data_IF_151518529586
#
_entry.id   IF_151518529586
#
_cell.length_a   1.000
_cell.length_b   1.000
_cell.length_c   1.000
_cell.angle_alpha   90.00
_cell.angle_beta   90.00
_cell.angle_gamma   90.00
#
_symmetry.space_group_name_H-M   'P 1'
#
loop_
_entity.id
_entity.type
_entity.pdbx_description
1 polymer ?
#
# COMPACT_ATOMS: atom_id res chain seq x y z
N UNK A 1 25.97 0.09 -14.41
CA UNK A 1 24.50 -0.45 -14.01
C UNK A 1 23.12 0.33 -13.84
N UNK A 2 22.06 0.47 -14.85
CA UNK A 2 21.44 1.47 -14.45
C UNK A 2 20.69 0.13 -13.95
N UNK A 3 19.73 1.22 -12.42
CA UNK A 3 19.36 0.98 -11.89
C UNK A 3 17.82 0.65 -12.29
N UNK A 4 16.94 0.23 -12.68
CA UNK A 4 15.65 -0.17 -13.21
C UNK A 4 14.65 0.43 -12.15
N UNK A 5 14.70 1.81 -12.55
CA UNK A 5 13.71 2.71 -11.90
C UNK A 5 12.35 1.96 -11.78
N UNK A 6 11.94 2.00 -10.07
CA UNK A 6 10.66 0.95 -9.78
C UNK A 6 9.66 2.28 -10.73
N UNK A 7 9.24 1.19 -11.69
CA UNK A 7 7.89 1.83 -12.66
C UNK A 7 6.55 1.19 -11.82
N UNK A 8 5.75 2.01 -11.56
CA UNK A 8 4.69 1.70 -10.93
C UNK A 8 4.21 1.08 -9.65
N UNK A 9 4.70 1.17 -8.58
CA UNK A 9 4.35 0.98 -7.15
C UNK A 9 2.71 1.75 -6.86
N UNK A 10 2.60 2.67 -7.10
CA UNK A 10 1.60 3.10 -7.15
C UNK A 10 0.68 3.16 -8.24
N UNK A 11 0.64 3.23 -9.22
CA UNK A 11 -0.43 2.35 -10.00
C UNK A 11 -1.05 0.71 -9.91
N UNK A 12 -0.26 -0.08 -9.52
CA UNK A 12 -0.34 -1.08 -9.33
C UNK A 12 -0.83 -1.74 -7.71
N UNK A 13 -0.89 -0.55 -6.71
CA UNK A 13 -1.48 -0.58 -5.54
C UNK A 13 -2.97 -0.14 -6.03
N UNK A 14 -3.37 1.12 -7.19
CA UNK A 14 -4.56 1.41 -7.00
C UNK A 14 -5.50 0.79 -7.91
N UNK A 15 -4.66 -0.11 -8.70
CA UNK A 15 -5.42 -0.97 -9.68
C UNK A 15 -5.71 -2.27 -8.74
N UNK A 16 -4.52 -2.61 -7.96
CA UNK A 16 -5.04 -4.29 -7.21
C UNK A 16 -6.25 -3.52 -6.26
N UNK A 17 -6.45 -2.48 -5.55
CA UNK A 17 -7.48 -1.82 -4.74
C UNK A 17 -8.85 -1.86 -5.55
N UNK A 18 -8.49 -1.30 -6.73
CA UNK A 18 -9.82 -1.47 -7.59
C UNK A 18 -10.28 -3.15 -8.20
N UNK A 19 -9.44 -3.54 -8.37
CA UNK A 19 -10.18 -4.96 -8.67
C UNK A 19 -10.47 -5.79 -7.62
N UNK A 20 -10.20 -5.56 -6.16
CA UNK A 20 -10.42 -5.88 -4.92
C UNK A 20 -12.33 -5.35 -4.55
N UNK A 21 -11.76 -4.40 -5.14
CA UNK A 21 -13.21 -2.81 -4.45
C UNK A 21 -14.29 -2.86 -5.61
N UNK A 22 -14.02 -3.78 -6.92
CA UNK A 22 -14.92 -3.53 -7.64
C UNK A 22 -14.71 -2.23 -8.80
N UNK A 23 -15.14 -2.79 -10.03
CA UNK A 23 -15.66 -1.25 -11.02
C UNK A 23 -16.34 -1.48 -11.82
N UNK A 24 -17.04 -0.70 -12.72
CA UNK A 24 -17.21 -0.06 -13.59
C UNK A 24 -16.86 0.56 -14.89
N UNK A 25 -16.42 -0.10 -15.58
CA UNK A 25 -15.74 0.93 -17.11
C UNK A 25 -16.50 0.61 -18.52
N UNK A 26 -17.31 1.68 -18.65
CA UNK A 26 -17.72 1.97 -20.47
C UNK A 26 -16.60 2.06 -21.56
N UNK A 27 -16.97 0.64 -22.20
CA UNK A 27 -16.29 0.87 -23.25
C UNK A 27 -17.12 1.88 -24.28
N UNK A 28 -15.46 2.78 -25.18
CA UNK A 28 -16.32 3.75 -25.84
C UNK A 28 -16.11 2.47 -27.56
N UNK A 29 -16.71 2.88 -28.07
CA UNK A 29 -17.53 2.44 -29.80
C UNK A 29 -17.49 1.20 -29.79
N UNK A 30 -16.39 0.34 -29.95
CA UNK A 30 -17.36 -1.56 -30.46
C UNK A 30 -16.63 -2.16 -29.56
N UNK A 31 -16.16 -1.78 -27.86
CA UNK A 31 -15.51 -2.34 -27.07
C UNK A 31 -16.42 -2.64 -26.20
N UNK A 32 -16.55 -3.44 -25.57
CA UNK A 32 -17.43 -4.15 -24.41
C UNK A 32 -17.34 -3.45 -22.97
N UNK A 33 -18.35 -3.11 -22.15
CA UNK A 33 -17.97 -2.47 -21.21
C UNK A 33 -17.25 -3.74 -19.94
N UNK A 34 -16.62 -3.31 -18.78
CA UNK A 34 -15.99 -3.93 -17.81
C UNK A 34 -16.63 -4.43 -16.69
N UNK A 35 -17.63 -4.75 -16.01
CA UNK A 35 -17.98 -4.91 -14.47
C UNK A 35 -16.94 -6.01 -13.92
N UNK A 36 -16.39 -5.25 -12.77
CA UNK A 36 -15.82 -6.04 -11.58
C UNK A 36 -16.65 -5.85 -10.16
N UNK A 37 -17.57 -7.40 -10.08
CA UNK A 37 -17.50 -7.08 -8.51
C UNK A 37 -16.82 -6.81 -7.05
N UNK A 38 -16.98 -6.02 -6.50
CA UNK A 38 -15.92 -6.29 -5.34
C UNK A 38 -16.27 -7.49 -4.80
N UNK A 39 -14.92 -8.03 -3.99
CA UNK A 39 -14.63 -9.49 -3.36
C UNK A 39 -15.85 -9.38 -2.50
N UNK A 40 -16.61 -10.15 -2.07
CA UNK A 40 -17.77 -10.95 -1.01
C UNK A 40 -16.52 -10.69 0.37
N UNK A 41 -17.12 -10.84 1.30
CA UNK A 41 -16.86 -11.13 2.75
C UNK A 41 -15.28 -9.78 2.94
N UNK A 42 -15.31 -8.93 2.48
CA UNK A 42 -13.98 -7.85 2.71
C UNK A 42 -14.57 -7.64 4.00
N UNK A 43 -13.94 -7.22 5.37
CA UNK A 43 -14.22 -6.27 6.91
C UNK A 43 -14.75 -5.18 6.21
N UNK A 44 -15.62 -4.84 7.19
CA UNK A 44 -16.53 -3.81 6.39
C UNK A 44 -16.04 -2.22 6.84
N UNK A 45 -14.66 -2.22 7.31
CA UNK A 45 -13.76 -0.67 7.49
C UNK A 45 -12.37 -1.03 6.45
N UNK A 46 -12.43 -1.80 5.79
CA UNK A 46 -11.38 -2.28 4.36
C UNK A 46 -11.44 -1.31 3.43
N UNK A 47 -12.73 -0.93 2.78
CA UNK A 47 -12.58 -0.34 2.04
C UNK A 47 -12.03 1.24 2.29
N UNK A 48 -12.42 1.76 3.64
CA UNK A 48 -12.32 2.97 4.05
C UNK A 48 -10.83 3.45 4.44
N UNK A 49 -10.15 2.03 4.82
CA UNK A 49 -8.96 1.95 4.43
C UNK A 49 -7.74 1.92 3.56
N UNK A 50 -8.59 1.03 2.35
CA UNK A 50 -7.79 1.07 1.19
C UNK A 50 -7.70 2.60 0.99
N UNK A 51 -8.92 3.59 1.01
CA UNK A 51 -9.31 4.67 0.59
C UNK A 51 -8.00 5.95 1.34
N UNK A 52 -8.11 5.94 2.36
CA UNK A 52 -7.28 6.46 3.51
C UNK A 52 -5.31 6.07 2.96
N UNK A 53 -5.10 4.85 2.53
CA UNK A 53 -3.97 4.41 2.27
C UNK A 53 -3.72 5.66 1.11
N UNK A 54 -4.87 5.26 -0.48
CA UNK A 54 -4.72 6.20 -1.51
C UNK A 54 -4.49 7.41 -1.03
N UNK A 55 -4.80 7.87 -0.57
CA UNK A 55 -5.07 9.54 -0.43
C UNK A 55 -3.60 9.91 0.43
N UNK A 56 -2.95 9.09 1.06
CA UNK A 56 -1.67 9.22 1.53
C UNK A 56 -0.43 8.80 0.77
N UNK A 57 -0.55 8.38 -0.43
CA UNK A 57 0.47 7.87 -1.33
C UNK A 57 1.64 8.79 -1.11
N UNK A 58 1.35 10.04 -1.77
CA UNK A 58 1.83 11.06 -2.35
C UNK A 58 2.62 12.15 -0.63
N UNK A 59 1.64 11.51 0.59
CA UNK A 59 2.15 12.45 1.91
C UNK A 59 3.67 12.50 2.05
N UNK A 60 4.05 13.72 2.58
CA UNK A 60 5.49 13.77 2.95
C UNK A 60 5.64 13.18 4.31
N UNK A 61 4.85 12.95 5.27
CA UNK A 61 4.85 12.28 6.62
C UNK A 61 4.53 10.54 6.21
N UNK A 62 5.43 9.76 5.96
CA UNK A 62 5.34 8.47 5.87
C UNK A 62 4.60 7.63 6.93
N UNK A 63 4.52 8.00 8.56
CA UNK A 63 4.33 7.27 9.42
C UNK A 63 2.69 6.54 9.26
N UNK A 64 1.42 8.00 9.39
CA UNK A 64 0.75 7.68 9.03
C UNK A 64 -0.15 6.44 7.78
N UNK A 65 0.77 6.87 6.42
CA UNK A 65 0.95 5.97 5.75
C UNK A 65 1.49 4.36 5.73
N UNK A 66 2.26 4.50 6.26
CA UNK A 66 2.88 2.91 6.98
C UNK A 66 1.79 2.15 7.86
N UNK A 67 1.20 3.14 8.61
CA UNK A 67 0.62 2.55 10.01
C UNK A 67 -0.65 1.70 8.96
N UNK A 68 -1.53 2.79 7.88
CA UNK A 68 -2.55 2.46 7.04
C UNK A 68 -2.23 0.85 6.24
N UNK A 69 -1.00 1.01 5.50
CA UNK A 69 -0.40 0.14 5.00
C UNK A 69 -0.46 -1.06 5.74
N UNK A 70 0.14 -1.21 6.94
CA UNK A 70 0.59 -2.84 7.95
C UNK A 70 -1.09 -2.95 8.48
N UNK A 71 -1.97 -2.25 8.55
CA UNK A 71 -2.94 -2.88 9.56
C UNK A 71 -4.40 -3.33 7.51
N UNK A 72 -3.92 -2.47 6.96
CA UNK A 72 -4.60 -3.21 5.59
C UNK A 72 -4.11 -4.39 5.17
N UNK A 73 -2.53 -4.68 5.38
CA UNK A 73 -2.27 -6.24 4.98
C UNK A 73 -2.78 -7.31 6.40
N UNK A 74 -2.95 -6.72 7.32
CA UNK A 74 -3.28 -7.25 8.80
C UNK A 74 -4.82 -8.07 8.66
N UNK A 75 -5.38 -7.16 8.06
CA UNK A 75 -6.85 -7.04 7.67
C UNK A 75 -7.33 -8.30 6.28
N UNK A 76 -6.18 -8.25 6.06
CA UNK A 76 -6.19 -8.96 4.75
C UNK A 76 -5.84 -10.64 5.09
N UNK A 77 -4.90 -10.61 5.59
CA UNK A 77 -4.76 -11.99 6.10
C UNK A 77 -5.22 -13.12 6.30
N UNK A 78 -6.45 -13.00 6.87
CA UNK A 78 -7.63 -14.04 7.58
C UNK A 78 -8.08 -14.27 6.39
N UNK A 79 -7.97 -13.10 4.60
CA UNK A 79 -8.73 -13.83 3.17
C UNK A 79 -7.62 -14.69 2.42
N UNK A 80 -6.48 -14.28 2.92
CA UNK A 80 -5.65 -15.35 1.96
C UNK A 80 -5.49 -16.45 2.43
N UNK A 81 -5.99 -16.88 3.48
CA UNK A 81 -5.71 -18.31 4.35
C UNK A 81 -7.28 -18.98 3.68
N UNK A 82 -8.07 -18.44 2.88
CA UNK A 82 -9.64 -18.47 2.26
C UNK A 82 -9.39 -19.15 1.07
N UNK A 83 -9.70 -20.12 0.79
CA UNK A 83 -9.99 -20.63 -0.65
C UNK A 83 -11.28 -19.98 -1.09
N UNK A 84 -10.99 -18.81 -2.17
CA UNK A 84 -11.57 -18.18 -2.62
C UNK A 84 -11.46 -17.95 -4.18
N UNK A 85 -12.51 -18.15 -4.83
CA UNK A 85 -12.19 -18.15 -6.48
C UNK A 85 -11.65 -16.51 -6.88
N UNK A 86 -11.69 -15.43 -5.82
CA UNK A 86 -10.53 -14.18 -6.53
C UNK A 86 -9.43 -14.34 -5.31
N UNK A 87 -8.82 -15.39 -5.18
CA UNK A 87 -7.38 -15.59 -4.41
C UNK A 87 -6.51 -15.00 -4.99
N UNK A 88 -6.33 -14.46 -6.25
CA UNK A 88 -5.29 -14.34 -7.51
C UNK A 88 -5.24 -12.46 -7.16
N UNK A 89 -6.69 -12.12 -7.06
CA UNK A 89 -6.43 -10.53 -6.67
C UNK A 89 -6.03 -10.30 -5.12
N UNK A 90 -6.70 -10.59 -4.22
CA UNK A 90 -6.47 -10.97 -2.89
C UNK A 90 -4.70 -10.65 -3.33
N UNK A 91 -3.91 -11.62 -3.80
CA UNK A 91 -2.83 -11.46 -3.50
C UNK A 91 -2.03 -10.60 -4.01
N UNK A 92 -2.42 -10.33 -5.32
CA UNK A 92 -1.73 -8.78 -6.12
C UNK A 92 -2.00 -7.59 -5.41
N UNK A 93 -2.77 -7.43 -4.44
CA UNK A 93 -3.31 -6.61 -3.57
C UNK A 93 -2.07 -6.77 -2.37
N UNK A 94 -2.29 -8.00 -1.34
CA UNK A 94 -0.69 -8.15 -0.77
C UNK A 94 0.08 -7.74 -1.35
N UNK A 95 0.37 -7.82 -1.97
CA UNK A 95 1.69 -7.24 -3.14
C UNK A 95 2.02 -6.05 -3.58
N UNK A 96 0.94 -5.31 -3.75
CA UNK A 96 1.01 -4.47 -3.93
C UNK A 96 1.04 -3.05 -3.07
N UNK A 97 0.44 -3.68 -1.55
CA UNK A 97 0.63 -3.39 -0.22
C UNK A 97 1.99 -3.32 0.46
N UNK A 98 2.67 -4.25 -0.22
CA UNK A 98 4.11 -5.20 0.70
C UNK A 98 4.98 -4.24 -0.17
N UNK A 99 4.80 -3.99 -1.46
CA UNK A 99 5.77 -3.02 -2.09
C UNK A 99 5.48 -1.35 -1.84
N UNK A 100 4.47 -1.28 -1.53
CA UNK A 100 4.37 0.56 -1.33
C UNK A 100 4.98 0.84 0.46
N UNK A 101 4.88 -0.31 0.89
CA UNK A 101 5.49 -0.32 2.77
C UNK A 101 6.48 0.11 2.17
N UNK A 102 7.80 -0.64 1.29
CA UNK A 102 9.19 -1.02 1.10
C UNK A 102 9.23 0.69 0.29
N UNK A 103 8.29 0.93 -0.37
CA UNK A 103 8.47 2.75 -0.86
C UNK A 103 8.61 3.77 0.06
N UNK A 104 7.06 3.58 0.92
CA UNK A 104 6.96 4.23 1.86
C UNK A 104 8.72 4.40 3.02
N UNK A 105 9.00 3.23 3.26
CA UNK A 105 9.89 2.95 4.08
C UNK A 105 11.30 3.64 3.16
N UNK A 106 11.52 3.86 2.35
CA UNK A 106 12.62 4.20 1.53
C UNK A 106 12.68 5.98 1.36
N UNK A 107 11.41 5.67 1.25
CA UNK A 107 11.02 7.68 1.17
C UNK A 107 11.30 8.22 2.61
N UNK A 108 10.86 7.43 3.74
CA UNK A 108 11.25 7.60 4.57
C UNK A 108 13.02 8.16 5.26
N UNK A 109 13.26 6.96 5.00
CA UNK A 109 15.21 7.37 5.36
C UNK A 109 15.62 8.30 4.31
N UNK A 110 15.04 8.69 3.20
CA UNK A 110 15.68 9.50 2.17
C UNK A 110 15.73 11.25 3.07
N UNK A 111 14.25 11.58 3.13
CA UNK A 111 13.95 12.60 4.51
C UNK A 111 14.87 12.69 5.03
N UNK A 112 15.18 11.66 6.13
CA UNK A 112 15.98 11.27 7.20
C UNK A 112 17.41 11.90 7.01
N UNK A 113 17.53 11.20 5.88
CA UNK A 113 19.06 11.68 5.07
C UNK A 113 19.32 12.98 5.07
N UNK A 114 17.90 13.79 4.07
CA UNK A 114 17.91 15.20 4.18
C UNK A 114 17.89 16.21 4.91
N UNK A 115 17.36 15.71 6.03
CA UNK A 115 17.28 16.43 7.21
C UNK A 115 18.46 17.18 7.40
N UNK A 116 19.01 17.92 7.52
CA UNK A 116 20.49 18.52 7.97
C UNK A 116 20.39 18.66 9.80
N UNK A 117 21.13 17.77 10.10
CA UNK A 117 20.95 17.71 11.61
C UNK A 117 21.43 19.12 12.37
N UNK A 118 19.48 19.30 12.44
CA UNK A 118 19.44 20.75 13.48
C UNK A 118 20.10 20.28 14.66
N UNK A 119 21.36 20.66 15.73
CA UNK A 119 21.64 20.01 16.65
C UNK A 119 21.08 20.37 18.02
N UNK A 120 20.23 19.53 17.76
CA UNK A 120 18.89 19.55 19.49
C UNK A 120 19.07 18.14 20.10
N UNK A 121 19.77 18.31 21.01
CA UNK A 121 20.21 16.76 21.37
C UNK A 121 19.24 16.17 22.01
N UNK A 122 17.93 16.05 22.17
CA UNK A 122 16.34 15.43 22.86
C UNK A 122 15.93 14.76 21.47
N UNK A 123 15.71 14.39 20.37
CA UNK A 123 15.14 13.91 19.55
C UNK A 123 15.81 12.52 19.02
N UNK A 124 16.00 11.16 19.85
CA UNK A 124 16.57 10.26 19.22
C UNK A 124 15.96 9.84 18.51
N UNK A 125 17.04 9.97 17.05
CA UNK A 125 16.78 8.45 15.74
C UNK A 125 16.44 7.23 15.59
N UNK A 126 16.49 7.06 17.35
CA UNK A 126 16.87 5.18 17.32
C UNK A 126 15.16 4.62 17.12
N UNK A 127 13.50 5.80 17.32
CA UNK A 127 13.08 5.12 17.56
C UNK A 127 12.31 4.32 16.21
N UNK A 128 12.56 5.23 15.12
CA UNK A 128 11.79 4.83 13.45
C UNK A 128 12.67 3.77 12.81
N UNK A 129 14.21 3.81 13.34
CA UNK A 129 14.40 2.63 12.87
C UNK A 129 14.98 1.19 13.47
N UNK A 130 14.11 1.62 15.40
CA UNK A 130 13.93 0.20 15.69
C UNK A 130 12.67 -0.41 14.98
N UNK A 131 11.75 0.51 15.20
CA UNK A 131 10.41 -0.15 14.55
C UNK A 131 9.92 -1.03 13.25
N UNK A 132 11.27 -0.31 12.35
CA UNK A 132 11.58 -0.68 11.00
C UNK A 132 12.53 -1.78 10.57
N UNK A 133 13.18 -2.12 11.52
CA UNK A 133 13.90 -3.44 11.93
C UNK A 133 13.11 -4.30 12.83
N UNK A 134 11.96 -4.09 13.08
CA UNK A 134 10.92 -5.52 13.96
C UNK A 134 9.87 -5.77 12.70
N UNK A 135 9.82 -5.10 11.96
CA UNK A 135 9.15 -4.93 10.30
C UNK A 135 9.73 -6.18 9.74
N UNK A 136 10.56 -6.38 9.43
CA UNK A 136 11.52 -7.09 8.82
C UNK A 136 11.75 -8.40 9.03
N UNK A 137 11.07 -9.03 10.15
CA UNK A 137 10.97 -10.22 11.10
C UNK A 137 9.88 -10.89 11.50
#
# INVERSE_FOLDING_TARGET
>A
MRTLKAVHSGADLESAISNCMGYRAEGQGFMVGVQINPIPGLPSGFPELLRFVLEHIEDRNVEALLEGLLEARQELRPLLLKSTGRLKDLLFLDIALDSTVRTAIERGYEELNNARPEVNPSSSPHSIKSCISSLLF
#
